data_IF_309784342807
#
_entry.id   IF_309784342807
#
_cell.length_a   1.000
_cell.length_b   1.000
_cell.length_c   1.000
_cell.angle_alpha   90.00
_cell.angle_beta   90.00
_cell.angle_gamma   90.00
#
_symmetry.space_group_name_H-M   'P 1'
#
loop_
_entity.id
_entity.type
_entity.pdbx_description
1 polymer ?
#
# COMPACT_ATOMS: atom_id res chain seq x y z
N UNK A 1 5.20 -18.63 -13.39
CA UNK A 1 5.40 -17.00 -12.70
C UNK A 1 5.88 -16.00 -13.63
N UNK A 2 6.77 -15.94 -14.34
CA UNK A 2 7.17 -14.89 -15.15
C UNK A 2 5.99 -14.50 -16.45
N UNK A 3 5.37 -15.93 -16.63
CA UNK A 3 3.71 -15.36 -17.65
C UNK A 3 2.81 -14.53 -16.84
N UNK A 4 2.76 -14.83 -15.66
CA UNK A 4 1.74 -14.48 -14.43
C UNK A 4 1.76 -12.83 -14.41
N UNK A 5 3.19 -12.54 -14.10
CA UNK A 5 3.84 -10.84 -13.99
C UNK A 5 3.63 -10.16 -15.41
N UNK A 6 3.47 -10.62 -16.16
CA UNK A 6 3.46 -9.76 -17.66
C UNK A 6 1.83 -9.76 -18.34
N UNK A 7 0.88 -10.37 -17.53
CA UNK A 7 -0.17 -10.17 -17.96
C UNK A 7 -0.94 -9.45 -16.78
N UNK A 8 -2.25 -7.94 -17.15
CA UNK A 8 -2.53 -7.51 -16.36
C UNK A 8 -3.96 -8.66 -14.85
N UNK A 9 -4.00 -9.38 -15.63
CA UNK A 9 -5.15 -10.43 -14.65
C UNK A 9 -4.18 -10.99 -13.78
N UNK A 10 -3.08 -11.70 -14.33
CA UNK A 10 -1.90 -12.39 -13.72
C UNK A 10 -1.55 -11.68 -12.52
N UNK A 11 -1.29 -9.91 -13.06
CA UNK A 11 -0.38 -9.50 -11.95
C UNK A 11 -1.10 -9.00 -10.48
N UNK A 12 -2.90 -8.43 -11.23
CA UNK A 12 -3.68 -8.33 -9.96
C UNK A 12 -4.26 -8.78 -9.00
N UNK A 13 -3.89 -10.81 -9.48
CA UNK A 13 -4.33 -11.60 -8.76
C UNK A 13 -3.38 -11.96 -7.75
N UNK A 14 -1.70 -11.75 -8.79
CA UNK A 14 -1.01 -11.74 -7.25
C UNK A 14 -0.78 -10.51 -6.05
N UNK A 15 -0.98 -8.80 -6.88
CA UNK A 15 -1.43 -8.21 -5.69
C UNK A 15 -2.39 -8.92 -4.65
N UNK A 16 -3.60 -8.65 -5.32
CA UNK A 16 -4.74 -9.80 -4.41
C UNK A 16 -3.87 -10.52 -3.33
N UNK A 17 -3.02 -11.40 -4.11
CA UNK A 17 -3.03 -12.53 -2.92
C UNK A 17 -1.92 -11.96 -2.01
N UNK A 18 -1.02 -11.28 -2.49
CA UNK A 18 -0.30 -10.53 -1.40
C UNK A 18 -1.10 -9.60 -0.52
N UNK A 19 -1.80 -9.11 -0.68
CA UNK A 19 -2.56 -8.43 0.77
C UNK A 19 -3.44 -9.24 1.37
N UNK A 20 -3.79 -10.56 0.85
CA UNK A 20 -4.86 -11.63 1.89
C UNK A 20 -3.55 -12.05 2.67
N UNK A 21 -2.18 -12.87 1.95
CA UNK A 21 -1.13 -13.04 3.17
C UNK A 21 -0.49 -11.60 3.97
N UNK A 22 -0.40 -10.97 3.57
CA UNK A 22 0.21 -9.50 4.39
C UNK A 22 -0.98 -9.27 5.46
N UNK A 23 -1.89 -9.13 5.31
CA UNK A 23 -3.53 -8.92 6.26
C UNK A 23 -3.27 -10.17 7.26
N UNK A 24 -3.09 -11.92 6.54
CA UNK A 24 -3.11 -12.70 7.76
C UNK A 24 -1.48 -12.88 8.42
N UNK A 25 -0.65 -12.90 8.02
CA UNK A 25 0.61 -12.37 8.52
C UNK A 25 1.13 -11.48 9.74
N UNK A 26 -0.01 -10.53 9.28
CA UNK A 26 -0.23 -9.60 10.47
C UNK A 26 -1.23 -9.65 11.73
N UNK A 27 -2.27 -10.51 11.26
CA UNK A 27 -3.30 -10.77 12.20
C UNK A 27 -2.36 -12.25 12.75
N UNK A 28 -1.94 -12.89 12.17
CA UNK A 28 -0.84 -14.35 12.90
C UNK A 28 0.05 -13.36 13.97
N UNK A 29 0.81 -12.32 13.60
CA UNK A 29 1.41 -11.65 14.54
C UNK A 29 0.86 -11.05 15.41
N UNK A 30 0.18 -10.00 15.41
CA UNK A 30 -0.80 -9.42 16.73
C UNK A 30 -1.09 -10.54 17.66
N UNK A 31 -1.97 -11.95 17.26
CA UNK A 31 -2.52 -12.64 17.90
C UNK A 31 -1.70 -13.20 19.06
N UNK A 32 -0.27 -12.78 19.30
CA UNK A 32 0.87 -13.32 19.90
C UNK A 32 0.69 -12.55 20.79
N UNK A 33 0.50 -11.16 20.95
CA UNK A 33 0.31 -10.02 22.00
C UNK A 33 -1.07 -10.19 22.38
N UNK A 34 -1.15 -9.71 24.04
CA UNK A 34 -2.25 -9.03 24.53
C UNK A 34 -2.50 -7.28 24.48
N UNK A 35 -3.00 -7.44 22.98
CA UNK A 35 -2.87 -5.92 22.62
C UNK A 35 -4.67 -5.63 22.31
N UNK A 36 -4.70 -4.57 22.76
CA UNK A 36 -6.38 -4.30 22.50
C UNK A 36 -6.52 -2.29 22.09
N UNK A 37 -7.58 -1.99 21.36
CA UNK A 37 -7.70 -0.50 20.86
C UNK A 37 -6.67 -0.20 20.06
N UNK A 38 -6.30 1.00 20.10
CA UNK A 38 -5.26 1.60 19.41
C UNK A 38 -4.23 0.84 18.85
N UNK A 39 -3.36 0.53 19.65
CA UNK A 39 -2.12 -0.11 19.73
C UNK A 39 -2.33 -1.83 18.77
N UNK A 40 -3.36 -2.31 19.26
CA UNK A 40 -3.40 -3.67 18.11
C UNK A 40 -3.73 -3.22 16.91
N UNK A 41 -4.44 -1.73 16.37
CA UNK A 41 -4.51 -1.22 14.93
C UNK A 41 -3.32 -0.90 14.40
N UNK A 42 -2.53 -0.18 15.71
CA UNK A 42 -1.30 0.39 14.71
C UNK A 42 -0.32 -0.81 14.50
N UNK A 43 -0.12 -1.73 15.39
CA UNK A 43 0.82 -2.86 15.25
C UNK A 43 0.66 -3.93 14.01
N UNK A 44 -0.49 -4.07 13.76
CA UNK A 44 -1.16 -4.76 12.88
C UNK A 44 -1.05 -3.98 11.43
N UNK A 45 -1.16 -2.85 11.11
CA UNK A 45 -0.60 -2.03 10.06
C UNK A 45 0.38 -1.52 9.69
N UNK A 46 1.08 -1.70 10.74
CA UNK A 46 2.49 -1.58 10.65
C UNK A 46 3.03 -2.99 9.73
N UNK A 47 3.23 -4.24 10.35
CA UNK A 47 3.33 -5.33 10.08
C UNK A 47 2.87 -5.72 8.89
N UNK A 48 1.33 -5.00 8.34
CA UNK A 48 0.87 -5.62 7.13
C UNK A 48 1.56 -4.67 6.09
N UNK A 49 2.03 -3.53 6.03
CA UNK A 49 2.82 -2.21 5.30
C UNK A 49 3.83 -2.74 5.19
N UNK A 50 4.93 -3.19 6.08
CA UNK A 50 5.74 -3.88 6.08
C UNK A 50 6.21 -5.28 5.00
N UNK A 51 5.39 -6.08 5.27
CA UNK A 51 5.10 -7.44 4.44
C UNK A 51 5.00 -7.20 3.18
N UNK A 52 3.97 -5.91 2.82
CA UNK A 52 3.69 -5.27 1.44
C UNK A 52 4.63 -4.64 0.48
N UNK A 53 5.87 -3.89 1.96
CA UNK A 53 6.99 -3.40 1.24
C UNK A 53 7.79 -4.32 1.24
N UNK A 54 7.94 -5.38 1.44
CA UNK A 54 9.03 -6.45 1.09
C UNK A 54 8.50 -6.80 0.13
N UNK A 55 6.89 -7.37 -0.89
CA UNK A 55 6.40 -7.19 -2.28
C UNK A 55 6.92 -6.53 -2.87
N UNK A 56 7.01 -5.42 -2.95
CA UNK A 56 7.41 -4.44 -3.49
C UNK A 56 8.83 -4.63 -3.89
N UNK A 57 9.73 -4.57 -3.09
CA UNK A 57 11.05 -4.64 -3.15
C UNK A 57 11.14 -5.99 -4.07
N UNK A 58 10.48 -7.28 -3.69
CA UNK A 58 10.53 -8.27 -4.82
C UNK A 58 11.07 -8.15 -5.78
N UNK A 59 9.52 -7.31 -6.76
CA UNK A 59 9.53 -7.26 -7.73
C UNK A 59 9.75 -5.96 -8.35
N UNK A 60 10.63 -5.04 -7.59
CA UNK A 60 10.78 -4.13 -8.04
C UNK A 60 9.66 -2.58 -8.17
N UNK A 61 8.57 -2.72 -8.07
CA UNK A 61 7.41 -1.70 -8.13
C UNK A 61 6.88 -1.43 -6.84
N UNK A 62 7.10 -0.26 -6.89
CA UNK A 62 6.24 0.82 -5.75
C UNK A 62 5.13 0.75 -6.15
N UNK A 63 4.45 0.87 -7.60
CA UNK A 63 2.76 0.42 -7.46
C UNK A 63 2.46 -0.46 -6.89
N UNK A 64 2.88 -1.31 -6.38
CA UNK A 64 1.92 -2.70 -5.32
C UNK A 64 1.30 -1.67 -4.08
N UNK A 65 1.87 -0.70 -3.43
CA UNK A 65 1.62 -0.04 -2.58
C UNK A 65 0.37 1.26 -2.62
N UNK A 66 0.26 1.52 -3.77
CA UNK A 66 -1.14 2.74 -4.50
C UNK A 66 -2.31 1.90 -3.79
N UNK A 67 -2.53 0.55 -4.35
CA UNK A 67 -4.01 0.30 -3.72
C UNK A 67 -4.01 0.11 -2.44
N UNK A 68 -2.84 -0.19 -1.25
CA UNK A 68 -2.83 -0.63 0.07
C UNK A 68 -3.44 0.07 0.61
N UNK A 69 -3.08 1.49 1.11
CA UNK A 69 -3.36 2.56 1.34
C UNK A 69 -4.33 2.84 1.63
N UNK A 70 -5.47 2.25 0.58
CA UNK A 70 -7.13 2.99 1.16
C UNK A 70 -7.51 1.71 0.95
N UNK A 71 -7.02 0.06 0.76
CA UNK A 71 -7.80 -1.13 1.21
C UNK A 71 -7.01 -1.66 2.41
N UNK A 72 -6.27 -1.24 3.45
CA UNK A 72 -6.02 -1.71 4.32
C UNK A 72 -6.65 -0.82 5.84
N UNK A 73 -6.99 0.25 5.61
CA UNK A 73 -8.11 1.02 6.73
C UNK A 73 -9.24 0.15 6.59
N UNK A 74 -9.63 -0.54 5.33
CA UNK A 74 -11.49 -1.39 5.81
C UNK A 74 -11.30 -2.06 6.50
N UNK A 75 -10.00 -2.78 7.33
CA UNK A 75 -10.66 -3.94 8.53
C UNK A 75 -10.48 -2.69 9.84
N UNK A 76 -9.43 -1.78 9.59
CA UNK A 76 -9.55 -0.81 10.52
C UNK A 76 -10.79 -0.31 11.04
N UNK A 77 -11.60 0.17 10.11
CA UNK A 77 -12.81 1.06 9.92
C UNK A 77 -13.87 -0.51 10.66
N UNK A 78 -14.29 -1.22 9.81
CA UNK A 78 -14.76 -2.45 10.68
C UNK A 78 -14.48 -2.37 12.43
N UNK A 79 -13.37 -2.76 12.34
CA UNK A 79 -12.94 -3.25 13.98
C UNK A 79 -13.18 -1.95 14.96
N UNK A 80 -13.20 -0.69 14.36
CA UNK A 80 -13.44 1.03 15.23
C UNK A 80 -14.78 0.81 15.61
N UNK A 81 -15.67 0.86 14.40
CA UNK A 81 -17.30 0.20 14.31
C UNK A 81 -17.69 -0.10 15.76
N UNK A 82 -17.25 -1.33 15.31
CA UNK A 82 -17.63 -2.57 16.27
C UNK A 82 -17.51 -2.24 17.75
N UNK A 83 -16.57 -1.71 18.28
CA UNK A 83 -16.02 -1.02 19.33
C UNK A 83 -16.66 0.50 19.52
N UNK A 84 -17.11 0.88 18.84
CA UNK A 84 -18.24 2.22 19.01
C UNK A 84 -19.05 2.02 19.55
N UNK A 85 -19.60 3.25 20.27
CA UNK A 85 -21.33 2.86 20.76
C UNK A 85 -22.05 3.70 19.45
N UNK A 86 -21.46 3.77 19.01
CA UNK A 86 -22.29 4.32 17.37
C UNK A 86 -23.67 3.58 16.98
N UNK A 87 -25.13 4.27 16.73
CA UNK A 87 -26.19 3.84 16.79
C UNK A 87 -25.76 2.75 15.36
N UNK A 88 -26.35 1.44 15.06
CA UNK A 88 -26.54 0.88 14.05
C UNK A 88 -26.39 1.39 12.43
N UNK A 89 -26.99 2.47 12.50
CA UNK A 89 -27.24 3.39 11.50
C UNK A 89 -26.03 4.34 11.38
N UNK A 90 -25.53 4.91 12.04
CA UNK A 90 -24.18 5.72 12.30
C UNK A 90 -23.36 4.73 11.71
N UNK A 91 -22.99 3.42 12.39
CA UNK A 91 -22.24 2.59 12.10
C UNK A 91 -22.15 2.34 10.70
N UNK A 92 -23.41 2.00 9.81
CA UNK A 92 -23.96 1.73 8.53
C UNK A 92 -22.93 3.40 7.77
N UNK A 93 -23.08 4.18 7.64
CA UNK A 93 -23.28 5.40 7.22
C UNK A 93 -22.16 5.54 7.08
N UNK A 94 -21.01 5.29 8.61
CA UNK A 94 -19.45 5.52 8.22
C UNK A 94 -19.06 4.08 7.47
N UNK A 95 -19.23 3.17 7.74
CA UNK A 95 -18.92 2.21 6.98
C UNK A 95 -18.76 2.32 5.02
N UNK A 96 -19.93 2.74 4.80
CA UNK A 96 -20.65 2.78 3.47
C UNK A 96 -19.78 3.80 2.99
N UNK A 97 -19.83 5.32 3.68
CA UNK A 97 -18.63 6.08 2.87
C UNK A 97 -17.53 6.09 2.96
N UNK A 98 -16.81 5.10 3.68
CA UNK A 98 -15.67 4.62 3.66
C UNK A 98 -15.24 3.57 2.54
N UNK A 99 -16.11 2.74 2.59
CA UNK A 99 -16.26 1.57 1.83
C UNK A 99 -16.11 2.37 0.09
N UNK A 100 -17.35 3.16 -0.03
CA UNK A 100 -17.17 4.43 -1.62
C UNK A 100 -15.95 4.99 -2.07
N UNK A 101 -15.52 5.62 -0.82
CA UNK A 101 -13.93 6.00 -0.97
C UNK A 101 -13.00 5.41 -1.17
N UNK A 102 -12.65 4.39 -0.76
CA UNK A 102 -11.83 2.96 -0.50
C UNK A 102 -12.00 2.55 -2.24
N UNK A 103 -13.30 1.81 -2.28
CA UNK A 103 -13.69 1.31 -3.73
C UNK A 103 -13.14 2.31 -5.35
N UNK A 104 -13.77 3.75 -4.98
CA UNK A 104 -13.79 4.44 -5.73
C UNK A 104 -12.10 4.67 -6.43
N UNK A 105 -10.91 4.68 -5.29
CA UNK A 105 -9.24 4.58 -5.64
C UNK A 105 -9.15 3.85 -5.99
N UNK A 106 -9.21 2.67 -5.54
CA UNK A 106 -9.04 0.79 -5.79
C UNK A 106 -9.36 0.88 -7.38
N UNK A 107 -10.65 1.53 -7.93
CA UNK A 107 -11.32 1.13 -9.19
C UNK A 107 -10.02 2.42 -10.26
N UNK A 108 -9.62 3.50 -9.92
CA UNK A 108 -9.18 4.37 -10.25
C UNK A 108 -7.43 3.68 -10.64
N UNK A 109 -7.17 2.84 -9.83
CA UNK A 109 -6.03 2.33 -9.73
C UNK A 109 -5.59 0.94 -10.58
N UNK A 110 -6.97 0.36 -11.00
CA UNK A 110 -7.14 -0.70 -11.36
C UNK A 110 -7.44 -0.63 -13.20
N UNK A 111 -8.07 0.88 -13.39
CA UNK A 111 -8.02 1.42 -14.55
C UNK A 111 -6.48 1.69 -14.89
N UNK A 112 -5.90 2.26 -14.77
CA UNK A 112 -4.70 3.04 -14.99
C UNK A 112 -3.29 2.25 -14.89
N UNK A 113 -3.69 0.86 -13.78
CA UNK A 113 -2.49 0.18 -13.83
C UNK A 113 -2.31 -0.90 -14.95
N UNK A 114 -1.13 -1.04 -15.49
CA UNK A 114 -0.96 -2.04 -16.60
C UNK A 114 -0.46 -3.49 -16.10
N UNK A 115 0.58 -3.54 -15.22
CA UNK A 115 1.08 -5.26 -14.84
C UNK A 115 1.78 -4.84 -13.68
N UNK A 116 2.72 -6.51 -12.49
CA UNK A 116 3.81 -5.65 -12.35
C UNK A 116 5.31 -5.86 -13.02
N UNK A 117 5.41 -5.89 -14.15
CA UNK A 117 6.68 -5.65 -14.60
C UNK A 117 7.04 -4.10 -15.35
N UNK A 118 5.88 -3.34 -15.07
CA UNK A 118 5.55 -2.04 -15.53
C UNK A 118 5.25 -1.10 -14.23
N UNK A 119 6.21 -0.40 -13.75
CA UNK A 119 6.16 0.42 -12.30
C UNK A 119 5.83 2.17 -13.65
N UNK A 120 4.60 2.83 -12.11
CA UNK A 120 4.21 3.93 -12.39
C UNK A 120 5.10 4.87 -12.68
N UNK A 121 4.82 6.32 -13.35
CA UNK A 121 5.96 6.86 -14.09
C UNK A 121 6.47 8.23 -12.51
N UNK A 122 5.34 8.42 -11.95
CA UNK A 122 5.38 8.93 -10.70
C UNK A 122 6.51 8.58 -9.87
N UNK A 123 6.74 7.22 -9.55
CA UNK A 123 7.73 6.46 -8.47
C UNK A 123 9.20 6.25 -9.26
N UNK A 124 9.75 6.47 -10.98
CA UNK A 124 10.49 6.43 -11.38
C UNK A 124 10.86 8.26 -11.41
N UNK A 125 10.41 8.62 -11.53
CA UNK A 125 10.57 10.49 -11.40
C UNK A 125 10.75 10.68 -10.29
N UNK A 126 10.33 10.23 -9.11
CA UNK A 126 10.75 10.31 -7.73
C UNK A 126 12.15 10.17 -7.63
N UNK A 127 12.45 8.25 -7.77
CA UNK A 127 13.84 8.17 -7.56
C UNK A 127 14.95 8.86 -8.38
N UNK A 128 14.61 9.34 -9.65
CA UNK A 128 15.52 10.01 -10.70
C UNK A 128 16.12 11.53 -9.46
N UNK A 129 14.53 12.05 -9.45
CA UNK A 129 15.22 13.53 -8.11
C UNK A 129 15.31 13.24 -7.12
N UNK A 130 15.22 11.92 -6.57
CA UNK A 130 16.11 11.34 -5.19
C UNK A 130 17.07 10.80 -4.93
N UNK A 131 17.58 10.34 -6.03
CA UNK A 131 19.05 9.88 -6.57
C UNK A 131 20.08 11.54 -6.78
N UNK A 132 20.85 11.79 -6.32
CA UNK A 132 22.02 12.22 -6.75
C UNK A 132 22.68 12.32 -7.69
N UNK A 133 22.24 12.91 -9.22
CA UNK A 133 22.93 12.14 -10.47
C UNK A 133 24.40 13.11 -10.21
N UNK A 134 25.18 12.00 -10.71
CA UNK A 134 26.85 11.64 -11.30
C UNK A 134 26.56 13.47 -11.22
N UNK A 135 26.16 14.62 -12.64
CA UNK A 135 26.09 15.88 -12.50
C UNK A 135 26.15 16.84 -11.62
N UNK A 136 25.61 16.51 -10.99
CA UNK A 136 24.95 16.76 -9.52
C UNK A 136 26.16 17.30 -8.41
N UNK A 137 26.69 16.07 -8.92
CA UNK A 137 27.76 15.65 -7.90
C UNK A 137 29.33 16.83 -8.41
N UNK A 138 28.90 16.81 -9.48
CA UNK A 138 30.42 17.95 -10.77
C UNK A 138 29.87 18.80 -10.62
N UNK A 139 28.95 19.60 -10.63
CA UNK A 139 28.31 20.78 -10.58
C UNK A 139 28.32 21.28 -9.47
N UNK A 140 28.51 20.71 -7.85
CA UNK A 140 28.54 20.97 -6.68
C UNK A 140 30.17 21.35 -6.69
N UNK A 141 31.04 20.96 -7.92
CA UNK A 141 32.32 20.54 -7.27
C UNK A 141 32.91 21.75 -8.42
N UNK A 142 32.51 22.88 -9.22
CA UNK A 142 33.08 23.63 -9.90
C UNK A 142 33.03 25.37 -8.98
N UNK A 143 34.55 25.49 -8.54
CA UNK A 143 34.77 26.28 -8.10
C UNK A 143 33.99 27.64 -9.01
N UNK A 144 33.39 28.73 -7.97
CA UNK A 144 32.84 29.58 -8.26
C UNK A 144 34.19 30.61 -9.08
N UNK A 145 34.38 30.68 -10.16
CA UNK A 145 35.23 31.93 -11.28
C UNK A 145 34.79 32.90 -10.28
N UNK A 146 35.41 33.60 -9.91
CA UNK A 146 35.45 35.26 -9.81
C UNK A 146 35.56 36.05 -10.88
#
# INVERSE_FOLDING_TARGET
MQNLIKTKQGSLALVFLYYVISFYLAFLFTKNFDLDGWLLILIWHITATLIIFLFSNIHKNSSIYDPFWHVAPIPIVFYISNQSSLSNLEQSLVISAFLFWALRLTYNWFLNWTNLDHEDFRYIDCLLYTSPSPRDVEESRMPSSA
#
